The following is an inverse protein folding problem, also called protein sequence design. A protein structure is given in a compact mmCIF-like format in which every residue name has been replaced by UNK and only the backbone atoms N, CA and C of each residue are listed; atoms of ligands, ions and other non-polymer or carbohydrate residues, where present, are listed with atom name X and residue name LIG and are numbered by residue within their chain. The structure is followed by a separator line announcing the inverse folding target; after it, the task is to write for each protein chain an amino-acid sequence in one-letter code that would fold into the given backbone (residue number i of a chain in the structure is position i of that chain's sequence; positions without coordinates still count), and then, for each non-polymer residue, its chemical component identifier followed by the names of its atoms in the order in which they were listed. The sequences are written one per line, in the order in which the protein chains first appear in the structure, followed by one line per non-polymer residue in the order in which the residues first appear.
data_IF_598660994705
#
_entry.id   IF_598660994705
#
_cell.length_a   1.000
_cell.length_b   1.000
_cell.length_c   1.000
_cell.angle_alpha   90.00
_cell.angle_beta   90.00
_cell.angle_gamma   90.00
#
_symmetry.space_group_name_H-M   'P 1'
#
loop_
_entity.id
_entity.type
_entity.pdbx_description
1 polymer ?
#
# COMPACT_ATOMS: atom_id res chain seq x y z
N UNK A 1 -18.92 -18.36 -18.67
CA UNK A 1 -18.46 -17.66 -17.78
C UNK A 1 -16.82 -18.21 -17.47
N UNK A 2 -15.64 -17.96 -17.44
CA UNK A 2 -14.04 -18.09 -17.36
C UNK A 2 -14.21 -19.14 -16.15
N UNK A 3 -13.62 -19.98 -16.15
CA UNK A 3 -13.46 -20.71 -14.79
C UNK A 3 -12.28 -20.54 -13.85
N UNK A 4 -12.61 -20.21 -12.41
CA UNK A 4 -11.04 -19.72 -11.71
C UNK A 4 -9.74 -19.75 -11.88
N UNK A 5 -9.67 -21.02 -13.24
CA UNK A 5 -8.23 -21.60 -13.15
C UNK A 5 -7.49 -20.45 -13.98
N UNK A 6 -9.07 -19.75 -15.25
CA UNK A 6 -8.19 -18.71 -15.95
C UNK A 6 -7.84 -17.39 -15.53
N UNK A 7 -8.77 -17.00 -14.56
CA UNK A 7 -7.90 -15.95 -13.50
C UNK A 7 -7.25 -15.92 -13.18
N UNK A 8 -6.32 -17.12 -12.88
CA UNK A 8 -4.69 -17.09 -12.41
C UNK A 8 -3.71 -17.52 -13.26
N UNK A 9 -4.06 -17.77 -14.66
CA UNK A 9 -3.22 -18.06 -15.23
C UNK A 9 -2.99 -16.38 -16.18
N UNK A 10 -4.08 -15.62 -15.81
CA UNK A 10 -3.69 -13.80 -16.35
C UNK A 10 -2.98 -12.98 -15.24
N UNK A 11 -2.91 -13.36 -14.25
CA UNK A 11 -1.73 -12.77 -13.36
C UNK A 11 -0.09 -13.51 -13.82
N UNK A 12 0.11 -14.65 -14.64
CA UNK A 12 0.94 -15.25 -15.02
C UNK A 12 1.24 -15.16 -16.43
N UNK A 13 1.62 -13.64 -16.74
CA UNK A 13 2.07 -12.79 -18.25
C UNK A 13 3.61 -12.94 -17.72
N UNK A 14 4.50 -13.31 -18.81
CA UNK A 14 5.57 -13.87 -19.07
C UNK A 14 6.73 -12.91 -18.20
N UNK A 15 7.61 -13.13 -17.55
CA UNK A 15 8.50 -12.79 -17.19
C UNK A 15 9.80 -11.88 -17.87
N UNK A 16 9.37 -11.16 -18.49
CA UNK A 16 10.54 -10.34 -19.13
C UNK A 16 12.00 -10.60 -18.36
N UNK A 17 12.65 -11.69 -18.99
CA UNK A 17 14.12 -12.31 -18.36
C UNK A 17 14.87 -10.70 -18.29
N UNK A 18 14.41 -10.31 -17.47
CA UNK A 18 15.79 -8.81 -17.44
C UNK A 18 17.10 -10.29 -16.25
N UNK A 19 18.29 -10.67 -17.37
CA UNK A 19 19.26 -11.74 -16.52
C UNK A 19 19.53 -10.66 -15.34
N UNK A 20 18.97 -11.05 -14.67
CA UNK A 20 19.18 -10.71 -13.21
C UNK A 20 20.42 -11.58 -12.49
N UNK A 21 21.75 -11.16 -12.99
CA UNK A 21 22.72 -11.63 -12.46
C UNK A 21 22.71 -11.40 -10.77
N UNK A 22 22.95 -12.79 -10.27
CA UNK A 22 23.17 -12.72 -8.76
C UNK A 22 24.37 -12.56 -8.46
N UNK A 23 24.44 -10.83 -7.93
CA UNK A 23 25.58 -10.32 -7.37
C UNK A 23 24.93 -10.27 -5.81
N UNK A 24 26.13 -11.46 -5.41
CA UNK A 24 25.95 -11.83 -3.72
C UNK A 24 26.57 -10.27 -3.41
N UNK A 25 25.73 -9.32 -3.18
CA UNK A 25 26.83 -7.97 -2.49
C UNK A 25 25.60 -6.83 -2.46
N UNK A 26 25.25 -6.75 -1.14
CA UNK A 26 24.46 -5.31 -1.01
C UNK A 26 23.11 -5.29 -1.08
N UNK A 27 21.86 -5.55 -0.07
CA UNK A 27 21.10 -4.92 -0.16
C UNK A 27 20.84 -3.73 -0.72
N UNK A 28 20.36 -3.28 -1.54
CA UNK A 28 19.97 -2.06 -1.99
C UNK A 28 19.70 -1.15 -1.00
N UNK A 29 19.98 -0.35 0.17
CA UNK A 29 19.13 0.57 0.37
C UNK A 29 18.60 1.54 -0.28
N UNK A 30 17.63 1.08 -0.37
CA UNK A 30 15.81 2.29 -1.23
C UNK A 30 16.42 3.11 -0.91
N UNK A 31 16.43 4.71 -1.20
CA UNK A 31 15.91 5.88 -0.49
C UNK A 31 14.23 5.77 -0.49
N UNK A 32 14.32 6.22 0.70
CA UNK A 32 13.11 6.99 1.22
C UNK A 32 12.41 7.87 -0.22
N UNK A 33 10.77 7.67 -0.78
CA UNK A 33 10.22 8.41 -1.01
C UNK A 33 10.59 10.32 -0.61
N UNK A 34 10.40 10.02 0.16
CA UNK A 34 10.90 12.08 0.81
C UNK A 34 11.71 12.40 1.72
N UNK A 35 13.39 12.67 1.06
CA UNK A 35 14.26 12.41 1.59
C UNK A 35 14.74 12.35 3.46
N UNK A 36 13.73 13.86 3.70
CA UNK A 36 13.29 14.22 5.23
C UNK A 36 12.49 14.00 6.15
N UNK A 37 11.87 12.40 5.78
CA UNK A 37 10.81 11.78 6.33
C UNK A 37 11.44 10.80 7.07
N UNK A 38 11.16 9.87 8.06
CA UNK A 38 11.65 9.00 8.63
C UNK A 38 10.37 7.15 7.98
N UNK A 39 10.93 6.34 7.70
CA UNK A 39 9.87 5.12 7.28
C UNK A 39 8.76 5.03 8.62
N UNK A 40 7.53 5.06 8.53
CA UNK A 40 6.67 4.33 9.04
C UNK A 40 6.52 3.07 9.70
N UNK A 41 6.57 3.11 10.70
CA UNK A 41 6.82 1.26 11.29
C UNK A 41 5.51 0.26 10.64
N UNK A 42 6.50 -0.75 10.43
CA UNK A 42 5.14 -1.84 10.13
C UNK A 42 4.47 -2.07 10.66
N UNK A 43 3.61 -2.06 12.15
CA UNK A 43 2.74 -2.05 12.75
C UNK A 43 1.73 -1.05 12.39
N UNK A 44 2.23 -0.22 12.30
CA UNK A 44 1.59 1.36 11.79
C UNK A 44 1.07 1.63 10.88
N UNK A 45 1.64 0.82 9.35
CA UNK A 45 1.15 0.40 8.30
C UNK A 45 0.02 -0.32 8.22
N UNK A 46 0.01 -1.93 8.74
CA UNK A 46 -0.92 -2.56 8.71
C UNK A 46 -2.04 -2.11 9.95
N UNK A 47 -1.49 -1.38 10.69
CA UNK A 47 -3.44 -0.75 11.24
C UNK A 47 -4.00 0.29 10.44
N UNK A 48 -3.00 0.85 9.37
CA UNK A 48 -3.62 2.06 8.76
C UNK A 48 -4.38 1.75 7.40
N UNK A 49 -3.64 0.31 7.12
CA UNK A 49 -5.06 -0.80 6.23
C UNK A 49 -5.96 -1.22 7.09
N UNK A 50 -5.48 -1.70 7.71
CA UNK A 50 -6.83 -2.54 8.47
C UNK A 50 -8.19 -1.02 8.89
N UNK A 51 -7.78 -0.22 9.92
CA UNK A 51 -8.83 1.16 9.53
C UNK A 51 -9.18 1.71 8.38
N UNK A 52 -8.66 1.50 6.97
CA UNK A 52 -9.10 1.74 5.65
C UNK A 52 -10.06 0.46 5.46
N UNK A 53 -9.71 -0.88 5.46
CA UNK A 53 -10.85 -1.03 5.39
C UNK A 53 -11.39 -1.69 6.07
N UNK A 54 -11.65 -1.52 7.31
CA UNK A 54 -12.98 -1.34 8.37
C UNK A 54 -14.21 -0.50 8.42
N UNK A 55 -13.46 0.79 7.23
CA UNK A 55 -14.65 2.08 7.14
C UNK A 55 -15.55 1.76 5.79
N UNK A 56 -15.09 0.33 5.30
CA UNK A 56 -15.35 0.32 3.70
C UNK A 56 -17.33 -0.32 3.82
N UNK A 57 -17.99 0.05 3.22
CA UNK A 57 -19.63 -1.05 3.14
C UNK A 57 -19.40 -1.24 2.02
N UNK A 58 -19.41 -2.94 1.90
CA UNK A 58 -18.83 -3.31 0.50
C UNK A 58 -19.71 -4.59 0.12
N UNK A 59 -20.46 -5.31 -0.72
CA UNK A 59 -20.83 -6.04 -1.19
C UNK A 59 -20.20 -7.57 -0.55
N UNK A 60 -20.77 -8.32 -0.10
CA UNK A 60 -20.31 -10.16 0.25
C UNK A 60 -19.83 -10.71 -0.67
N UNK A 61 -18.03 -10.43 -1.33
CA UNK A 61 -17.45 -11.45 -2.32
C UNK A 61 -16.74 -12.31 -1.95
N UNK A 62 -16.65 -12.50 -0.87
CA UNK A 62 -15.31 -13.51 -0.38
C UNK A 62 -15.75 -14.06 0.79
N UNK A 63 -15.04 -14.83 1.83
CA UNK A 63 -15.84 -15.71 2.69
C UNK A 63 -15.88 -14.97 3.64
N UNK A 64 -15.87 -13.64 4.14
CA UNK A 64 -16.16 -13.07 5.43
C UNK A 64 -16.13 -11.64 5.04
N UNK A 65 -16.89 -10.47 5.90
CA UNK A 65 -16.79 -8.66 5.75
C UNK A 65 -15.70 -8.36 5.86
N UNK A 66 -14.58 -8.48 5.86
CA UNK A 66 -13.23 -8.26 6.16
C UNK A 66 -12.95 -8.60 4.85
N UNK A 67 -12.84 -10.18 4.07
CA UNK A 67 -11.59 -10.48 3.31
C UNK A 67 -12.53 -9.64 1.82
N UNK A 68 -13.65 -9.52 2.09
CA UNK A 68 -14.76 -8.61 1.48
C UNK A 68 -13.96 -7.41 0.62
N UNK A 69 -14.35 -6.89 2.26
CA UNK A 69 -13.47 -5.03 2.38
C UNK A 69 -12.40 -5.00 1.22
N UNK A 70 -11.06 -6.56 2.09
CA UNK A 70 -9.56 -5.93 1.75
C UNK A 70 -9.46 -6.63 0.31
N UNK A 71 -10.70 -7.32 -0.45
CA UNK A 71 -10.17 -7.28 -1.86
C UNK A 71 -10.90 -6.63 -2.72
N UNK A 72 -11.46 -5.45 -2.16
CA UNK A 72 -12.27 -4.05 -3.28
C UNK A 72 -11.09 -3.69 -2.63
N UNK A 73 -10.10 -3.13 -2.08
CA UNK A 73 -8.80 -2.45 -1.43
C UNK A 73 -7.82 -2.54 -2.38
N UNK A 74 -7.67 -3.92 -2.71
CA UNK A 74 -6.95 -4.09 -3.65
C UNK A 74 -6.97 -4.25 -4.83
N UNK A 75 -8.28 -4.21 -5.59
CA UNK A 75 -8.56 -3.81 -6.61
C UNK A 75 -8.16 -2.67 -6.95
N UNK A 76 -8.43 -1.74 -5.90
CA UNK A 76 -8.19 -0.08 -5.82
C UNK A 76 -7.20 0.08 -6.21
N UNK A 77 -6.18 -0.75 -5.57
CA UNK A 77 -4.65 -0.42 -5.63
C UNK A 77 -4.14 -0.66 -7.26
N UNK A 78 -4.69 -1.80 -7.41
CA UNK A 78 -3.88 -2.11 -9.00
C UNK A 78 -4.63 -1.03 -9.65
N UNK A 79 -5.77 -1.03 -9.85
CA UNK A 79 -6.66 0.88 -10.89
C UNK A 79 -5.76 1.98 -10.52
N UNK A 80 -5.20 2.07 -9.51
CA UNK A 80 -4.38 3.39 -9.05
C UNK A 80 -2.90 3.23 -9.55
N UNK A 81 -2.54 1.95 -9.55
CA UNK A 81 -1.12 1.73 -10.07
C UNK A 81 -1.33 1.85 -11.88
N UNK A 82 -2.19 1.80 -12.59
CA UNK A 82 -2.46 2.25 -14.01
C UNK A 82 -2.59 3.48 -14.25
N UNK A 83 -3.17 4.54 -12.89
CA UNK A 83 -3.15 5.53 -13.46
C UNK A 83 -1.93 6.44 -13.76
N UNK A 84 -1.61 7.28 -14.19
CA UNK A 84 -0.58 8.26 -14.46
C UNK A 84 -0.09 9.02 -13.32
N UNK A 85 1.28 8.76 -13.06
CA UNK A 85 2.02 9.18 -12.09
C UNK A 85 1.54 11.02 -11.46
N UNK A 86 1.38 10.90 -10.10
CA UNK A 86 1.46 12.03 -9.68
C UNK A 86 1.90 12.24 -8.40
N UNK A 87 2.78 13.32 -8.37
CA UNK A 87 4.19 13.12 -7.45
C UNK A 87 3.12 14.34 -6.32
N UNK A 88 2.51 14.23 -5.48
CA UNK A 88 2.30 14.73 -4.38
C UNK A 88 3.71 15.35 -3.55
N UNK A 89 3.41 17.01 -3.42
CA UNK A 89 4.31 17.57 -2.21
C UNK A 89 4.14 16.99 -1.05
N UNK A 90 5.02 16.31 -0.49
CA UNK A 90 4.42 16.33 1.30
C UNK A 90 5.71 17.17 1.51
N UNK A 91 5.38 17.82 3.29
CA UNK A 91 6.09 18.78 3.70
C UNK A 91 5.98 17.91 4.84
N UNK A 92 7.56 18.23 5.07
CA UNK A 92 8.33 17.42 6.42
C UNK A 92 8.41 17.68 7.94
N UNK A 93 7.40 18.90 8.20
CA UNK A 93 6.73 19.41 9.18
C UNK A 93 5.64 18.46 9.75
N UNK A 94 5.02 17.44 8.82
CA UNK A 94 3.69 16.88 8.61
C UNK A 94 3.93 15.41 9.44
N UNK A 95 4.70 14.93 10.31
CA UNK A 95 4.86 13.64 10.38
C UNK A 95 4.87 13.37 12.33
N UNK A 96 3.58 12.56 12.90
CA UNK A 96 3.91 12.47 14.00
C UNK A 96 4.69 11.70 14.98
N UNK A 97 5.23 12.42 15.94
CA UNK A 97 6.34 12.01 17.09
C UNK A 97 6.48 10.60 17.26
N UNK A 98 5.30 9.70 17.36
CA UNK A 98 5.27 8.54 17.89
C UNK A 98 5.58 7.39 16.79
N UNK A 99 4.22 7.92 15.82
CA UNK A 99 4.32 6.98 14.86
C UNK A 99 4.44 7.09 13.55
N UNK A 100 5.02 8.40 13.10
CA UNK A 100 5.74 8.85 11.98
C UNK A 100 4.48 9.21 11.17
N UNK A 101 3.30 8.84 11.06
CA UNK A 101 2.68 8.57 10.29
C UNK A 101 2.23 10.46 9.39
N UNK A 102 2.11 10.94 8.49
CA UNK A 102 1.97 12.09 7.83
C UNK A 102 0.33 12.33 8.73
N UNK A 103 0.29 13.76 9.00
CA UNK A 103 -1.01 14.20 9.69
C UNK A 103 -1.08 15.23 8.49
N UNK A 104 -2.40 15.45 8.48
CA UNK A 104 -2.73 16.41 7.67
C UNK A 104 -3.08 17.95 8.23
N UNK A 105 -2.41 18.93 7.27
CA UNK A 105 -2.25 20.40 7.86
C UNK A 105 -3.09 20.89 8.97
N UNK A 106 -4.09 20.32 9.38
CA UNK A 106 -5.31 20.65 9.98
C UNK A 106 -5.43 20.00 11.35
N UNK A 107 -4.81 18.53 11.29
CA UNK A 107 -5.12 18.25 12.51
C UNK A 107 -3.81 18.08 13.72
N UNK A 108 -4.20 18.69 14.93
CA UNK A 108 -3.81 18.52 15.79
C UNK A 108 -3.21 17.01 17.22
N UNK A 109 -4.02 15.98 16.45
CA UNK A 109 -4.38 14.50 17.00
C UNK A 109 -4.01 13.32 15.92
N UNK A 110 -2.88 12.42 16.35
CA UNK A 110 -2.61 11.18 15.06
C UNK A 110 -4.07 10.43 15.36
N UNK A 111 -4.47 10.08 14.33
CA UNK A 111 -5.42 9.07 13.75
C UNK A 111 -5.26 7.87 13.59
N UNK A 112 -3.73 7.94 13.78
CA UNK A 112 -2.94 6.35 13.81
C UNK A 112 -2.95 5.53 14.99
N UNK A 113 -2.40 6.84 15.99
CA UNK A 113 -1.63 6.41 17.80
C UNK A 113 -2.45 7.43 18.65
N UNK A 114 -3.31 8.38 18.33
CA UNK A 114 -4.24 8.80 19.19
C UNK A 114 -3.31 10.67 19.81
#
# INVERSE_FOLDING_TARGET
RPEMAEVLNMISAPVVSHQLRPDVGAIQELSLLSPGLQEIPKHCRHFMVDELVRRWNVRLGACCQYHSQLRVLLNDCVMLQGSPCKNPVVSTADQCPTCLALLDESESDCDVCG
#
